data_IF_754771774398
#
_entry.id   IF_754771774398
#
_cell.length_a   1.000
_cell.length_b   1.000
_cell.length_c   1.000
_cell.angle_alpha   90.00
_cell.angle_beta   90.00
_cell.angle_gamma   90.00
#
_symmetry.space_group_name_H-M   'P 1'
#
loop_
_entity.id
_entity.type
_entity.pdbx_description
1 polymer ?
#
# COMPACT_ATOMS: atom_id res chain seq x y z
N UNK A 1 37.06 -0.64 -1.08
CA UNK A 1 36.00 0.45 -1.84
C UNK A 1 34.97 -0.27 -0.84
N UNK A 2 33.89 0.79 -0.23
CA UNK A 2 32.45 0.11 0.58
C UNK A 2 31.43 -0.89 -0.47
N UNK A 3 31.36 -1.72 -0.17
CA UNK A 3 30.54 -2.68 -1.15
C UNK A 3 29.45 -2.11 -1.69
N UNK A 4 29.05 -1.93 -2.72
CA UNK A 4 27.86 -0.95 -3.20
C UNK A 4 26.39 -1.43 -2.94
N UNK A 5 26.15 -0.43 -2.15
CA UNK A 5 24.84 -0.16 -1.62
C UNK A 5 23.71 -1.32 -2.74
N UNK A 6 23.06 -2.01 -2.62
CA UNK A 6 22.36 -2.59 -3.62
C UNK A 6 21.21 -1.69 -3.81
N UNK A 7 20.72 -1.00 -4.66
CA UNK A 7 19.43 -0.42 -5.42
C UNK A 7 18.26 -1.02 -4.52
N UNK A 8 17.69 -0.09 -3.85
CA UNK A 8 15.86 -0.63 -3.39
C UNK A 8 15.33 0.02 -4.06
N UNK A 9 14.11 -1.23 -4.06
CA UNK A 9 12.60 -1.17 -4.73
C UNK A 9 11.65 -1.25 -4.06
N UNK A 10 10.99 -0.08 -3.73
CA UNK A 10 9.59 0.10 -2.97
C UNK A 10 8.39 0.37 -3.80
N UNK A 11 7.39 -0.12 -3.42
CA UNK A 11 5.77 0.47 -3.93
C UNK A 11 5.21 1.32 -2.71
N UNK A 12 4.62 1.93 -3.56
CA UNK A 12 3.78 3.17 -2.20
C UNK A 12 1.77 2.84 -2.93
N UNK A 13 1.81 1.91 -1.97
CA UNK A 13 0.52 1.54 -2.64
C UNK A 13 -1.04 2.48 -2.66
N UNK A 14 -1.43 2.53 -3.12
CA UNK A 14 -3.06 3.19 -3.36
C UNK A 14 -3.59 2.60 -2.28
N UNK A 15 -4.50 3.43 -1.34
CA UNK A 15 -5.51 2.96 -0.82
C UNK A 15 -6.49 3.65 -0.16
N UNK A 16 -7.06 4.27 -1.42
CA UNK A 16 -8.18 5.10 -1.20
C UNK A 16 -9.67 5.11 -1.63
N UNK A 17 -10.96 4.78 -0.54
CA UNK A 17 -12.34 4.75 -1.03
C UNK A 17 -12.24 6.20 -1.41
N UNK A 18 -12.81 6.62 -2.94
CA UNK A 18 -13.62 8.08 -3.37
C UNK A 18 -15.12 7.72 -2.87
N UNK A 19 -15.76 9.42 -2.73
CA UNK A 19 -17.34 9.07 -2.80
C UNK A 19 -18.00 8.01 -3.61
N UNK A 20 -18.74 7.03 -2.92
CA UNK A 20 -19.56 6.38 -3.34
C UNK A 20 -18.68 4.96 -4.17
N UNK A 21 -17.11 4.87 -4.20
CA UNK A 21 -16.78 3.47 -3.87
C UNK A 21 -16.97 3.19 -2.46
N UNK A 22 -16.32 1.29 -2.99
CA UNK A 22 -16.59 0.26 -1.86
C UNK A 22 -15.06 0.49 -0.88
N UNK A 23 -15.08 0.82 -0.18
CA UNK A 23 -14.07 0.14 0.86
C UNK A 23 -13.39 -1.12 1.06
N UNK A 24 -14.24 -2.03 0.93
CA UNK A 24 -14.01 -3.59 0.90
C UNK A 24 -13.05 -3.46 -0.18
N UNK A 25 -13.51 -3.09 -1.78
CA UNK A 25 -13.10 -3.42 -2.77
C UNK A 25 -11.63 -3.13 -2.76
N UNK A 26 -11.64 -1.51 -2.81
CA UNK A 26 -10.48 -0.87 -2.13
C UNK A 26 -8.63 -1.59 -1.27
N UNK A 27 -9.97 -2.20 -0.61
CA UNK A 27 -9.10 -3.21 0.55
C UNK A 27 -8.26 -4.53 -0.64
N UNK A 28 -9.48 -4.97 -1.21
CA UNK A 28 -8.67 -6.31 -2.30
C UNK A 28 -7.72 -5.78 -2.97
N UNK A 29 -8.09 -4.70 -3.67
CA UNK A 29 -6.71 -3.88 -4.46
C UNK A 29 -5.46 -3.98 -3.83
N UNK A 30 -5.66 -3.39 -2.31
CA UNK A 30 -4.50 -3.39 -1.70
C UNK A 30 -3.27 -4.61 -1.33
N UNK A 31 -4.50 -5.46 -1.34
CA UNK A 31 -4.00 -7.05 -1.10
C UNK A 31 -3.30 -7.41 -2.15
N UNK A 32 -3.84 -6.92 -3.16
CA UNK A 32 -3.48 -7.61 -4.86
C UNK A 32 -1.98 -6.82 -4.62
N UNK A 33 -1.58 -5.16 -3.97
CA UNK A 33 -0.54 -4.56 -5.17
C UNK A 33 0.79 -5.47 -3.67
N UNK A 34 0.13 -5.79 -2.44
CA UNK A 34 1.05 -6.26 -1.40
C UNK A 34 1.60 -7.49 -2.10
N UNK A 35 0.41 -8.28 -2.51
CA UNK A 35 0.66 -9.59 -2.91
C UNK A 35 1.81 -9.99 -3.86
N UNK A 36 1.60 -8.57 -4.80
CA UNK A 36 2.81 -8.53 -6.23
C UNK A 36 4.10 -7.97 -5.92
N UNK A 37 4.24 -7.43 -4.67
CA UNK A 37 5.46 -6.79 -4.47
C UNK A 37 6.22 -7.55 -3.77
N UNK A 38 5.45 -8.60 -3.02
CA UNK A 38 5.61 -9.95 -2.47
C UNK A 38 6.60 -10.90 -3.40
N UNK A 39 5.80 -10.71 -4.68
CA UNK A 39 5.89 -11.93 -5.53
C UNK A 39 7.42 -11.46 -6.50
N UNK A 40 7.28 -9.98 -7.04
CA UNK A 40 8.35 -9.48 -7.13
C UNK A 40 9.80 -9.33 -6.94
N UNK A 41 9.47 -9.23 -5.29
CA UNK A 41 11.02 -9.04 -4.57
C UNK A 41 10.99 -7.79 -4.16
N UNK A 42 10.16 -6.63 -4.13
CA UNK A 42 10.37 -5.70 -3.85
C UNK A 42 10.71 -5.30 -2.63
N UNK A 43 11.73 -4.55 -2.38
CA UNK A 43 12.45 -4.19 -0.57
C UNK A 43 11.17 -3.92 0.45
N UNK A 44 10.10 -2.89 -0.30
CA UNK A 44 9.31 -2.08 0.60
C UNK A 44 7.91 -1.48 0.33
N UNK A 45 6.79 -1.82 1.00
CA UNK A 45 5.85 -1.72 0.58
C UNK A 45 5.36 -0.46 1.43
N UNK A 46 4.90 1.08 1.17
CA UNK A 46 4.89 1.58 1.49
C UNK A 46 3.14 2.18 1.58
N UNK A 47 2.29 2.50 2.10
CA UNK A 47 1.11 2.86 2.21
C UNK A 47 0.85 4.66 3.23
N UNK A 48 0.42 5.21 2.51
CA UNK A 48 -0.06 6.64 3.00
C UNK A 48 -1.40 6.09 4.39
N UNK A 49 -1.79 6.83 5.19
CA UNK A 49 -2.95 6.81 5.88
C UNK A 49 -3.47 8.35 6.14
N UNK A 50 -4.87 8.73 5.41
CA UNK A 50 -6.08 9.44 6.39
C UNK A 50 -6.80 9.36 7.40
N UNK A 51 -6.69 9.75 8.63
CA UNK A 51 -7.81 10.27 9.26
C UNK A 51 -8.50 11.21 9.16
N UNK A 52 -9.79 11.39 8.80
CA UNK A 52 -11.00 12.01 9.14
C UNK A 52 -10.93 12.86 7.49
N UNK A 53 -10.81 12.75 6.44
CA UNK A 53 -11.19 13.78 5.13
C UNK A 53 -12.01 13.28 4.51
N UNK A 54 -13.01 13.56 5.15
CA UNK A 54 -14.21 13.65 4.13
C UNK A 54 -14.34 14.40 3.32
N UNK A 55 -14.98 13.65 1.64
CA UNK A 55 -15.85 12.51 1.33
C UNK A 55 -15.23 11.47 1.42
N UNK A 56 -13.65 11.25 2.00
CA UNK A 56 -12.73 10.24 1.38
C UNK A 56 -12.99 9.27 2.70
N UNK A 57 -12.96 8.24 2.39
CA UNK A 57 -12.94 6.91 3.59
C UNK A 57 -11.60 5.78 3.22
N UNK A 58 -10.91 5.63 4.55
CA UNK A 58 -9.57 4.54 4.31
C UNK A 58 -9.84 4.23 5.72
N UNK A 59 -9.62 2.29 5.77
CA UNK A 59 -9.53 1.82 6.48
C UNK A 59 -8.08 1.44 7.26
N UNK A 60 -7.54 1.48 8.31
CA UNK A 60 -6.53 1.16 8.73
C UNK A 60 -5.82 0.51 8.22
N UNK A 61 -4.46 0.26 7.10
CA UNK A 61 -3.77 -0.75 6.61
C UNK A 61 -2.67 -1.34 7.23
N UNK A 62 -2.77 -0.76 8.69
CA UNK A 62 -1.78 -1.69 9.58
C UNK A 62 -2.49 -2.52 10.43
N UNK A 63 -2.72 -3.99 10.45
CA UNK A 63 -2.11 -4.84 9.92
C UNK A 63 -2.34 -5.96 8.77
N UNK A 64 -2.70 -5.08 7.49
CA UNK A 64 -2.76 -5.56 6.28
C UNK A 64 -1.25 -5.78 5.33
N UNK A 65 -0.43 -5.18 5.74
CA UNK A 65 0.74 -4.88 4.95
C UNK A 65 1.61 -6.19 5.24
N UNK A 66 1.48 -7.24 6.21
CA UNK A 66 2.61 -8.27 6.46
C UNK A 66 2.04 -9.19 7.39
#
# INVERSE_FOLDING_TARGET
MKEGSKTKFGLFALFQALPKESAPEKLDELLAQVRAAKRYGLDSILVGQHYLSTPYQMLQPMPLLG
#
